data_IF_618279075795
#
_entry.id   IF_618279075795
#
_cell.length_a   1.000
_cell.length_b   1.000
_cell.length_c   1.000
_cell.angle_alpha   90.00
_cell.angle_beta   90.00
_cell.angle_gamma   90.00
#
_symmetry.space_group_name_H-M   'P 1'
#
loop_
_entity.id
_entity.type
_entity.pdbx_description
1 polymer ?
#
# COMPACT_ATOMS: atom_id res chain seq x y z
N UNK A 1 -3.65 -40.49 -30.08
CA UNK A 1 -4.92 -39.61 -30.31
C UNK A 1 -4.82 -39.05 -28.66
N UNK A 2 -5.36 -40.09 -27.93
CA UNK A 2 -5.96 -39.84 -26.12
C UNK A 2 -4.41 -39.25 -25.71
N UNK A 3 -3.57 -39.76 -25.53
CA UNK A 3 -2.38 -39.13 -25.09
C UNK A 3 -2.15 -37.71 -25.36
N UNK A 4 -2.17 -37.22 -26.69
CA UNK A 4 -2.65 -35.43 -27.15
C UNK A 4 -3.37 -35.04 -26.78
N UNK A 5 -4.96 -35.21 -26.81
CA UNK A 5 -5.92 -34.68 -26.40
C UNK A 5 -6.02 -34.24 -24.67
N UNK A 6 -5.33 -34.89 -23.54
CA UNK A 6 -5.24 -34.64 -22.32
C UNK A 6 -3.37 -34.18 -22.08
N UNK A 7 -2.52 -34.49 -22.45
CA UNK A 7 -1.15 -34.87 -21.90
C UNK A 7 -0.25 -33.46 -22.71
N UNK A 8 -1.12 -33.36 -23.76
CA UNK A 8 -0.32 -31.98 -24.46
C UNK A 8 -0.91 -30.29 -23.99
N UNK A 9 0.42 -29.29 -24.47
CA UNK A 9 0.09 -27.97 -23.30
C UNK A 9 -1.52 -27.72 -24.07
N UNK A 10 -2.43 -27.26 -22.75
CA UNK A 10 -3.48 -26.89 -23.43
C UNK A 10 -3.85 -25.70 -24.18
N UNK A 11 -2.39 -24.61 -23.86
CA UNK A 11 -2.53 -23.07 -24.42
C UNK A 11 -1.37 -23.38 -25.68
N UNK A 12 -1.18 -22.38 -26.78
CA UNK A 12 -0.70 -22.85 -27.78
C UNK A 12 0.91 -21.32 -26.80
N UNK A 13 0.78 -20.89 -26.27
CA UNK A 13 1.62 -19.89 -25.45
C UNK A 13 2.53 -20.48 -24.60
N UNK A 14 3.58 -19.82 -24.70
CA UNK A 14 5.22 -20.32 -23.91
C UNK A 14 5.14 -19.74 -22.73
N UNK A 15 4.41 -18.68 -22.98
CA UNK A 15 4.37 -17.37 -21.40
C UNK A 15 3.52 -17.86 -20.57
N UNK A 16 3.48 -17.92 -19.32
CA UNK A 16 2.57 -17.65 -17.98
C UNK A 16 1.17 -16.99 -18.56
N UNK A 17 0.15 -17.79 -18.54
CA UNK A 17 -1.49 -17.17 -19.20
C UNK A 17 -1.82 -17.93 -18.18
N UNK A 18 -2.95 -16.86 -18.02
CA UNK A 18 -4.13 -17.37 -16.82
C UNK A 18 -5.56 -17.31 -16.90
N UNK A 19 -6.16 -17.91 -16.46
CA UNK A 19 -8.19 -17.72 -16.42
C UNK A 19 -8.38 -17.40 -15.37
N UNK A 20 -9.29 -16.25 -15.39
CA UNK A 20 -9.87 -15.67 -14.40
C UNK A 20 -11.10 -16.42 -14.12
N UNK A 21 -11.74 -17.23 -12.80
CA UNK A 21 -13.08 -17.64 -13.02
C UNK A 21 -13.36 -16.81 -11.61
N UNK A 22 -14.81 -15.77 -12.08
CA UNK A 22 -15.36 -15.48 -11.48
C UNK A 22 -16.38 -16.04 -10.09
N UNK A 23 -16.68 -15.49 -9.17
CA UNK A 23 -17.33 -16.21 -7.83
C UNK A 23 -18.99 -16.39 -8.26
N UNK A 24 -19.34 -15.49 -9.29
CA UNK A 24 -20.54 -15.66 -10.03
C UNK A 24 -20.78 -16.47 -11.55
N UNK A 25 -19.37 -17.15 -12.12
CA UNK A 25 -19.13 -18.01 -13.24
C UNK A 25 -20.02 -18.73 -12.82
N UNK A 26 -20.80 -19.62 -14.47
CA UNK A 26 -21.64 -20.59 -14.53
C UNK A 26 -19.88 -21.44 -15.35
N UNK A 27 -20.76 -22.97 -15.36
CA UNK A 27 -19.83 -23.88 -15.93
C UNK A 27 -19.63 -23.30 -18.03
N UNK A 28 -20.68 -22.75 -18.34
CA UNK A 28 -20.48 -22.49 -19.67
C UNK A 28 -19.99 -21.46 -20.22
N UNK A 29 -20.04 -20.04 -18.87
CA UNK A 29 -18.82 -18.94 -19.44
C UNK A 29 -17.61 -19.47 -19.00
N UNK A 30 -17.04 -20.43 -17.84
CA UNK A 30 -15.90 -20.97 -17.59
C UNK A 30 -15.28 -21.58 -19.13
N UNK A 31 -16.31 -22.19 -20.02
CA UNK A 31 -15.80 -22.36 -21.06
C UNK A 31 -15.58 -21.39 -22.09
N UNK A 32 -16.51 -20.11 -22.37
CA UNK A 32 -16.40 -19.17 -22.95
C UNK A 32 -14.94 -18.90 -22.46
N UNK A 33 -15.01 -18.34 -21.24
CA UNK A 33 -13.29 -17.63 -20.69
C UNK A 33 -11.84 -18.94 -21.35
N UNK A 34 -11.84 -20.31 -21.06
CA UNK A 34 -10.88 -20.67 -21.17
C UNK A 34 -11.07 -21.26 -22.95
N UNK A 35 -11.87 -21.09 -24.06
CA UNK A 35 -11.51 -21.14 -25.05
C UNK A 35 -10.74 -20.04 -25.94
N UNK A 36 -10.73 -18.82 -25.25
CA UNK A 36 -9.98 -18.19 -25.75
C UNK A 36 -8.70 -17.90 -25.33
N UNK A 37 -8.31 -19.06 -24.44
CA UNK A 37 -6.42 -19.27 -24.62
C UNK A 37 -6.17 -20.52 -25.27
N UNK A 38 -7.31 -21.47 -25.04
CA UNK A 38 -6.91 -23.16 -25.95
C UNK A 38 -7.09 -23.28 -26.91
N UNK A 39 -5.99 -24.17 -27.40
CA UNK A 39 -6.01 -25.04 -28.60
C UNK A 39 -7.55 -25.43 -28.97
N UNK A 40 -8.09 -25.66 -30.19
CA UNK A 40 -8.98 -25.84 -30.50
C UNK A 40 -9.30 -27.41 -30.13
N UNK A 41 -8.02 -28.19 -30.25
CA UNK A 41 -8.33 -29.50 -30.26
C UNK A 41 -8.38 -29.75 -28.53
N UNK A 42 -7.61 -29.00 -27.77
CA UNK A 42 -7.42 -29.17 -26.50
C UNK A 42 -8.62 -28.82 -25.86
N UNK A 43 -9.90 -28.11 -26.08
CA UNK A 43 -11.26 -27.52 -25.80
C UNK A 43 -11.92 -28.73 -25.58
N UNK A 44 -11.97 -29.43 -26.66
CA UNK A 44 -12.53 -30.86 -26.93
C UNK A 44 -12.06 -32.20 -25.68
N UNK A 45 -10.71 -31.54 -25.87
CA UNK A 45 -10.34 -32.73 -24.41
C UNK A 45 -10.64 -32.43 -23.34
N UNK A 46 -10.61 -30.78 -23.56
CA UNK A 46 -10.92 -30.50 -22.01
C UNK A 46 -12.48 -31.05 -21.28
N UNK A 47 -13.36 -30.39 -22.30
CA UNK A 47 -15.00 -30.70 -22.60
C UNK A 47 -15.05 -32.26 -22.06
N UNK A 48 -14.88 -33.08 -22.91
CA UNK A 48 -14.61 -34.60 -21.93
C UNK A 48 -13.92 -34.67 -21.26
N UNK A 49 -13.12 -34.55 -20.66
CA UNK A 49 -12.49 -34.48 -18.95
C UNK A 49 -13.18 -33.97 -17.54
N UNK A 50 -14.26 -32.31 -18.37
CA UNK A 50 -15.19 -31.73 -17.56
C UNK A 50 -16.18 -32.77 -17.16
N UNK A 51 -16.94 -33.48 -18.39
CA UNK A 51 -17.86 -34.31 -18.03
C UNK A 51 -17.95 -35.34 -17.52
N UNK A 52 -16.47 -35.98 -17.52
CA UNK A 52 -15.99 -38.03 -16.68
C UNK A 52 -15.97 -36.90 -15.01
N UNK A 53 -15.20 -36.09 -14.78
CA UNK A 53 -14.98 -35.60 -13.83
C UNK A 53 -16.67 -34.45 -12.87
N UNK A 54 -17.38 -34.80 -13.56
CA UNK A 54 -18.12 -33.86 -13.37
C UNK A 54 -17.94 -32.27 -12.91
N UNK A 55 -17.25 -31.53 -13.40
CA UNK A 55 -17.12 -30.03 -13.36
C UNK A 55 -17.85 -29.16 -13.27
N UNK A 56 -19.22 -29.35 -14.14
CA UNK A 56 -20.22 -28.46 -14.14
C UNK A 56 -21.32 -28.43 -12.20
N UNK A 57 -20.61 -29.63 -11.64
CA UNK A 57 -20.81 -29.19 -9.66
C UNK A 57 -19.86 -29.38 -9.00
N UNK A 58 -19.00 -28.35 -9.66
CA UNK A 58 -17.58 -27.90 -9.02
C UNK A 58 -17.02 -26.97 -9.51
N UNK A 59 -17.41 -25.66 -9.75
CA UNK A 59 -16.69 -24.77 -9.91
C UNK A 59 -16.37 -23.70 -9.05
N UNK A 60 -14.71 -23.78 -9.36
CA UNK A 60 -14.45 -22.81 -7.99
C UNK A 60 -13.92 -21.55 -8.52
N UNK A 61 -13.88 -20.50 -8.02
CA UNK A 61 -13.35 -18.90 -8.40
C UNK A 61 -11.99 -19.36 -8.30
N UNK A 62 -11.74 -18.37 -8.94
CA UNK A 62 -9.82 -17.94 -8.57
C UNK A 62 -9.22 -18.05 -10.15
N UNK A 63 -8.17 -17.72 -9.82
CA UNK A 63 -6.66 -17.83 -11.43
C UNK A 63 -6.40 -19.14 -11.47
N UNK A 64 -6.23 -19.18 -12.42
CA UNK A 64 -5.81 -20.65 -12.96
C UNK A 64 -4.64 -20.45 -13.95
N UNK A 65 -3.62 -21.37 -13.70
CA UNK A 65 -2.63 -20.97 -15.07
C UNK A 65 -3.20 -22.42 -16.37
N UNK A 66 -2.96 -21.82 -17.36
CA UNK A 66 -3.26 -22.19 -18.91
C UNK A 66 -2.37 -22.22 -19.92
N UNK A 67 -1.18 -21.48 -19.58
CA UNK A 67 0.09 -21.39 -20.45
C UNK A 67 1.25 -22.30 -20.11
N UNK A 68 2.38 -21.57 -20.04
CA UNK A 68 3.42 -22.18 -20.21
C UNK A 68 3.50 -24.14 -19.88
N UNK A 69 2.93 -24.83 -20.73
CA UNK A 69 3.03 -26.01 -20.77
C UNK A 69 2.12 -26.89 -19.59
N UNK A 70 1.24 -25.97 -19.50
CA UNK A 70 0.32 -26.92 -18.59
C UNK A 70 -0.77 -27.81 -19.24
N UNK A 71 -0.66 -28.89 -19.30
CA UNK A 71 -1.74 -29.90 -19.75
C UNK A 71 -2.98 -29.75 -19.42
N UNK A 72 -3.82 -30.22 -20.58
CA UNK A 72 -5.61 -29.86 -20.56
C UNK A 72 -5.61 -31.13 -19.05
N UNK A 73 -5.54 -31.97 -19.06
CA UNK A 73 -5.66 -32.76 -17.89
C UNK A 73 -5.13 -32.20 -16.65
N UNK A 74 -3.81 -31.72 -16.52
CA UNK A 74 -3.87 -30.59 -15.42
C UNK A 74 -4.46 -29.75 -14.82
N UNK A 75 -5.00 -28.74 -15.87
CA UNK A 75 -5.84 -27.95 -16.23
C UNK A 75 -7.40 -28.50 -15.45
N UNK A 76 -7.76 -29.23 -15.60
CA UNK A 76 -8.99 -29.66 -15.46
C UNK A 76 -9.16 -30.07 -14.14
N UNK A 77 -7.89 -30.70 -13.77
CA UNK A 77 -7.96 -31.19 -11.78
C UNK A 77 -7.86 -30.01 -11.24
N UNK A 78 -7.00 -28.92 -11.86
CA UNK A 78 -7.09 -27.64 -10.94
C UNK A 78 -8.47 -26.88 -10.70
N UNK A 79 -8.71 -26.92 -12.08
CA UNK A 79 -10.45 -26.13 -11.86
C UNK A 79 -11.44 -26.94 -10.92
N UNK A 80 -11.25 -28.50 -11.48
CA UNK A 80 -12.10 -28.87 -10.35
C UNK A 80 -12.08 -29.14 -8.72
N UNK A 81 -10.48 -29.09 -8.51
CA UNK A 81 -10.03 -29.15 -7.27
C UNK A 81 -10.01 -27.48 -6.26
N UNK A 82 -10.19 -26.85 -6.94
CA UNK A 82 -9.61 -25.33 -6.47
C UNK A 82 -8.52 -25.25 -6.26
N UNK A 83 -7.64 -25.75 -7.24
CA UNK A 83 -6.23 -25.83 -7.52
C UNK A 83 -5.66 -23.96 -7.91
N UNK A 84 -5.95 -23.15 -7.64
CA UNK A 84 -5.80 -21.60 -7.98
C UNK A 84 -4.19 -21.57 -8.21
N UNK A 85 -3.71 -20.56 -8.45
CA UNK A 85 -2.35 -19.74 -8.85
C UNK A 85 -2.50 -18.72 -7.86
N UNK A 86 -1.74 -18.11 -7.02
CA UNK A 86 -1.63 -16.98 -6.47
C UNK A 86 -1.20 -15.87 -7.49
N UNK A 87 -1.75 -14.25 -6.81
CA UNK A 87 -1.55 -13.55 -7.51
C UNK A 87 -0.33 -12.89 -6.41
N UNK A 88 0.19 -12.38 -7.01
CA UNK A 88 1.52 -10.73 -6.51
C UNK A 88 0.48 -9.98 -6.28
N UNK A 89 0.31 -9.59 -4.72
CA UNK A 89 -0.30 -8.58 -4.28
C UNK A 89 0.18 -7.16 -3.95
N UNK A 90 0.63 -6.17 -4.81
CA UNK A 90 1.45 -5.34 -4.54
C UNK A 90 0.53 -4.77 -3.81
N UNK A 91 1.01 -4.14 -2.05
CA UNK A 91 0.65 -3.14 -1.54
C UNK A 91 1.21 -1.45 -1.33
N UNK A 92 1.10 -0.32 -2.80
CA UNK A 92 1.96 0.58 -2.95
C UNK A 92 1.71 1.53 -1.99
N UNK A 93 2.59 2.84 -1.89
CA UNK A 93 2.41 3.94 -1.13
C UNK A 93 1.35 4.45 -1.69
N UNK A 94 0.23 5.07 -0.90
CA UNK A 94 -0.45 5.74 -1.58
C UNK A 94 -0.97 6.64 -0.42
N UNK A 95 -1.64 7.71 -0.43
CA UNK A 95 -2.30 9.29 0.13
C UNK A 95 -3.40 8.37 1.36
N UNK A 96 -4.43 7.79 0.47
CA UNK A 96 -6.09 7.82 0.89
C UNK A 96 -6.51 5.72 0.62
N UNK A 97 -7.43 5.64 1.98
CA UNK A 97 -7.72 4.03 1.81
C UNK A 97 -8.54 4.24 0.58
N UNK A 98 -8.59 5.13 -0.06
CA UNK A 98 -10.22 5.17 -1.26
C UNK A 98 -8.87 4.59 -2.58
N UNK A 99 -7.69 5.16 -2.48
CA UNK A 99 -6.74 5.00 -3.42
C UNK A 99 -5.96 3.41 -3.61
N UNK A 100 -6.14 3.07 -2.32
CA UNK A 100 -5.42 2.37 -2.33
C UNK A 100 -6.48 0.76 -2.46
N UNK A 101 -8.11 0.98 -2.26
CA UNK A 101 -9.41 0.14 -2.87
C UNK A 101 -9.02 0.25 -4.27
N UNK A 102 -8.90 1.64 -5.02
CA UNK A 102 -8.17 1.35 -6.48
C UNK A 102 -7.69 0.43 -6.88
N UNK A 103 -6.44 0.35 -6.48
CA UNK A 103 -5.20 -0.09 -6.69
C UNK A 103 -5.62 -1.56 -6.64
N UNK A 104 -6.02 -2.37 -5.50
CA UNK A 104 -6.70 -3.56 -4.79
C UNK A 104 -7.25 -4.20 -6.03
N UNK A 105 -8.45 -3.47 -6.61
CA UNK A 105 -9.51 -3.45 -7.78
C UNK A 105 -9.01 -4.02 -8.51
N UNK A 106 -7.66 -3.59 -8.86
CA UNK A 106 -7.01 -4.05 -10.51
C UNK A 106 -6.42 -5.05 -10.28
N UNK A 107 -6.27 -6.00 -8.89
CA UNK A 107 -5.06 -7.05 -8.32
C UNK A 107 -6.43 -8.18 -7.89
N UNK A 108 -7.31 -8.52 -7.88
CA UNK A 108 -8.08 -8.92 -7.23
C UNK A 108 -9.39 -9.02 -7.89
N UNK A 109 -9.94 -9.94 -7.28
CA UNK A 109 -12.09 -10.10 -7.76
C UNK A 109 -12.61 -8.67 -7.48
N UNK A 110 -12.62 -8.71 -6.02
CA UNK A 110 -13.31 -7.21 -5.46
C UNK A 110 -13.06 -6.14 -6.04
N UNK A 111 -13.87 -5.73 -6.34
CA UNK A 111 -14.31 -4.48 -6.51
C UNK A 111 -13.89 -3.41 -6.04
N UNK A 112 -13.31 -2.29 -6.19
CA UNK A 112 -13.05 -1.11 -4.89
C UNK A 112 -14.33 -0.45 -4.38
N UNK A 113 -15.14 -1.01 -4.71
CA UNK A 113 -16.33 0.04 -3.47
C UNK A 113 -16.53 -0.68 -2.85
N UNK A 114 -16.38 -1.92 -2.80
CA UNK A 114 -16.73 -3.12 -1.47
C UNK A 114 -15.02 -3.39 -0.85
N UNK A 115 -14.08 -3.20 -1.29
CA UNK A 115 -12.74 -3.23 -0.79
C UNK A 115 -12.41 -1.69 -0.10
N UNK A 116 -13.52 -0.35 -0.22
CA UNK A 116 -13.66 0.80 0.42
C UNK A 116 -14.59 1.01 1.82
N UNK A 117 -15.40 0.09 1.02
CA UNK A 117 -16.72 0.07 2.81
C UNK A 117 -16.21 -0.91 3.31
N UNK A 118 -15.45 -1.98 2.54
CA UNK A 118 -14.45 -3.09 3.69
C UNK A 118 -13.80 -2.61 5.05
N UNK A 119 -13.01 -1.35 4.59
CA UNK A 119 -11.97 -0.13 5.15
C UNK A 119 -12.53 0.82 6.25
N UNK A 120 -14.29 0.23 5.77
CA UNK A 120 -14.56 1.52 6.80
C UNK A 120 -15.77 0.66 7.97
N UNK A 121 -15.91 0.33 7.56
CA UNK A 121 -16.55 -0.98 8.42
C UNK A 121 -16.22 -1.47 10.05
N UNK A 122 -16.77 -0.74 10.60
CA UNK A 122 -16.46 -1.37 12.26
C UNK A 122 -16.36 -2.57 12.83
N UNK A 123 -17.40 -3.63 12.17
CA UNK A 123 -17.68 -4.72 12.19
C UNK A 123 -16.45 -5.71 11.96
N UNK A 124 -15.94 -5.06 11.03
CA UNK A 124 -14.27 -5.48 10.26
C UNK A 124 -13.24 -5.17 11.20
N UNK A 125 -13.28 -3.86 11.31
CA UNK A 125 -11.94 -3.28 11.99
C UNK A 125 -11.74 -3.55 13.53
N UNK A 126 -12.73 -2.91 14.22
CA UNK A 126 -12.73 -3.63 15.71
C UNK A 126 -12.49 -4.55 16.30
N UNK A 127 -12.16 -5.94 15.39
CA UNK A 127 -11.85 -7.20 16.12
C UNK A 127 -10.28 -7.43 15.52
N UNK A 128 -9.70 -6.17 14.29
CA UNK A 128 -8.33 -6.61 13.95
C UNK A 128 -7.35 -4.90 15.28
N UNK A 129 -8.72 -4.51 15.88
CA UNK A 129 -7.89 -3.40 16.69
C UNK A 129 -7.46 -1.94 16.42
N UNK A 130 -8.13 -2.10 15.43
CA UNK A 130 -7.81 -0.46 14.07
C UNK A 130 -9.55 -0.08 14.12
N UNK A 131 -9.47 1.11 14.07
CA UNK A 131 -10.58 1.90 13.42
C UNK A 131 -10.79 2.65 11.96
N UNK A 132 -10.93 3.56 11.70
CA UNK A 132 -11.41 4.27 10.02
C UNK A 132 -9.85 5.14 10.09
N UNK A 133 -9.04 5.47 11.12
CA UNK A 133 -8.31 6.48 11.21
C UNK A 133 -6.57 6.02 11.49
N UNK A 134 -6.76 4.58 11.27
CA UNK A 134 -5.44 3.70 12.45
C UNK A 134 -5.37 2.53 11.23
N UNK A 135 -6.52 1.90 10.46
CA UNK A 135 -6.40 0.66 9.49
C UNK A 135 -5.23 0.88 8.39
N UNK A 136 -5.03 2.34 7.88
CA UNK A 136 -3.58 2.00 6.85
C UNK A 136 -2.74 1.47 7.71
N UNK A 137 -2.37 1.33 9.00
CA UNK A 137 -1.34 1.04 9.97
C UNK A 137 -1.12 -0.49 9.46
N UNK A 138 -1.83 -1.18 9.38
CA UNK A 138 -2.29 -2.85 8.84
C UNK A 138 -1.55 -3.15 7.59
N UNK A 139 -1.32 -1.88 6.80
CA UNK A 139 -0.75 -2.36 5.41
C UNK A 139 0.77 -1.87 4.97
N UNK A 140 1.44 -3.26 5.51
CA UNK A 140 2.67 -2.53 4.77
C UNK A 140 3.57 -3.18 3.88
N UNK A 141 3.93 -1.85 3.01
CA UNK A 141 4.05 -1.84 1.64
C UNK A 141 5.27 -2.98 1.20
N UNK A 142 4.48 -4.18 0.71
CA UNK A 142 5.22 -5.51 0.65
C UNK A 142 4.57 -5.85 -0.50
N UNK A 143 5.23 -6.68 -1.08
CA UNK A 143 4.27 -7.83 -2.28
C UNK A 143 4.15 -9.52 -1.38
N UNK A 144 2.76 -9.68 -2.15
CA UNK A 144 2.09 -10.85 -0.90
C UNK A 144 1.62 -11.68 -1.98
N UNK A 145 1.37 -12.83 -1.84
CA UNK A 145 1.13 -13.78 -2.43
C UNK A 145 -0.31 -14.30 -1.80
N UNK A 146 -1.42 -14.23 -2.28
CA UNK A 146 -2.58 -14.14 -2.16
C UNK A 146 -3.39 -14.73 -3.30
N UNK A 147 -4.74 -15.36 -3.05
CA UNK A 147 -5.63 -16.26 -3.83
C UNK A 147 -6.77 -15.05 -4.78
N UNK A 148 -6.51 -14.36 -6.42
CA UNK A 148 -7.29 -13.56 -7.22
C UNK A 148 -8.74 -13.32 -6.26
N UNK A 149 -9.35 -14.01 -5.73
CA UNK A 149 -10.70 -14.43 -5.36
C UNK A 149 -11.08 -14.18 -3.29
N UNK A 150 -9.62 -14.21 -2.98
CA UNK A 150 -9.86 -13.23 -1.64
C UNK A 150 -11.08 -12.49 -1.05
N UNK A 151 -11.57 -12.60 -0.06
CA UNK A 151 -12.86 -11.76 0.43
C UNK A 151 -12.24 -10.45 1.13
N UNK A 152 -12.95 -9.32 1.18
CA UNK A 152 -12.00 -8.01 1.55
C UNK A 152 -11.73 -8.47 3.08
N UNK A 153 -13.05 -8.84 3.87
CA UNK A 153 -12.34 -9.65 5.19
C UNK A 153 -11.22 -10.34 5.65
N UNK A 154 -11.23 -11.50 4.44
CA UNK A 154 -9.96 -12.65 4.61
C UNK A 154 -8.88 -11.31 4.18
N UNK A 155 -8.79 -11.02 3.33
CA UNK A 155 -7.71 -9.55 3.05
C UNK A 155 -7.43 -8.84 4.19
N UNK A 156 -8.33 -8.25 5.15
CA UNK A 156 -7.76 -7.29 6.13
C UNK A 156 -7.35 -8.45 7.17
N UNK A 157 -7.80 -9.78 7.54
CA UNK A 157 -6.95 -10.30 8.32
C UNK A 157 -5.48 -10.82 8.07
N UNK A 158 -5.48 -10.91 6.52
CA UNK A 158 -4.15 -11.39 6.04
C UNK A 158 -3.14 -9.98 6.35
N UNK A 159 -3.64 -8.89 5.76
CA UNK A 159 -2.71 -7.58 6.18
C UNK A 159 -2.92 -7.38 7.94
N UNK A 160 -3.58 -7.95 8.73
CA UNK A 160 -3.36 -8.11 10.40
C UNK A 160 -2.10 -8.56 10.41
N UNK A 161 -1.91 -10.42 10.23
CA UNK A 161 -0.99 -10.74 10.52
C UNK A 161 0.45 -10.87 9.67
N UNK A 162 0.87 -10.28 8.54
CA UNK A 162 1.27 -9.35 8.13
C UNK A 162 2.01 -8.16 8.96
N UNK A 163 1.48 -7.59 9.23
CA UNK A 163 1.40 -6.34 10.06
C UNK A 163 1.96 -6.93 11.29
N UNK A 164 1.65 -7.98 12.07
CA UNK A 164 2.08 -8.58 12.86
C UNK A 164 3.55 -9.10 13.14
N UNK A 165 3.80 -9.80 12.12
CA UNK A 165 4.91 -10.49 11.58
C UNK A 165 5.43 -9.19 11.55
N UNK A 166 5.89 -8.03 11.01
CA UNK A 166 6.40 -7.28 10.49
C UNK A 166 6.89 -6.28 11.62
N UNK A 167 5.93 -6.14 12.99
CA UNK A 167 6.56 -5.42 14.29
C UNK A 167 7.04 -6.78 15.25
N UNK A 168 7.96 -7.14 14.76
CA UNK A 168 9.25 -7.90 15.18
C UNK A 168 9.00 -7.28 17.26
N UNK A 169 10.12 -8.44 18.17
CA UNK A 169 10.21 -7.73 18.94
C UNK A 169 11.12 -6.50 19.18
N UNK A 170 12.14 -6.38 18.11
CA UNK A 170 13.14 -5.83 18.24
C UNK A 170 12.66 -4.67 17.27
N UNK A 171 11.63 -4.28 16.42
CA UNK A 171 11.03 -3.29 15.93
C UNK A 171 10.34 -2.63 16.82
N UNK A 172 9.66 -3.11 17.71
CA UNK A 172 8.76 -2.64 19.15
C UNK A 172 9.90 -2.60 19.78
N UNK A 173 11.15 -2.49 20.02
CA UNK A 173 11.71 -1.91 20.80
C UNK A 173 12.68 -0.83 20.42
N UNK A 174 12.64 -0.83 19.55
CA UNK A 174 13.53 0.24 18.73
C UNK A 174 12.24 2.06 18.77
N UNK A 175 10.84 1.35 18.18
CA UNK A 175 9.84 2.22 18.33
C UNK A 175 9.73 2.77 19.71
N UNK A 176 9.94 1.77 20.81
CA UNK A 176 9.39 2.49 22.71
C UNK A 176 10.81 3.03 22.40
N UNK A 177 11.90 2.86 22.20
CA UNK A 177 13.10 3.57 22.65
C UNK A 177 13.13 5.11 21.40
N UNK A 178 12.14 5.41 20.64
CA UNK A 178 11.67 6.59 20.35
C UNK A 178 11.02 7.34 20.47
N UNK A 179 10.17 6.64 21.76
CA UNK A 179 8.60 6.73 22.66
C UNK A 179 7.65 6.65 22.07
N UNK A 180 7.81 5.68 20.93
CA UNK A 180 6.45 5.31 20.07
C UNK A 180 6.21 4.04 20.50
N UNK A 181 4.31 3.63 20.29
CA UNK A 181 4.35 2.96 20.21
C UNK A 181 4.19 2.80 18.16
N UNK A 182 4.39 0.90 18.02
CA UNK A 182 4.17 0.37 16.49
C UNK A 182 3.43 1.85 15.42
N UNK A 183 2.28 1.76 16.03
CA UNK A 183 1.01 2.92 15.10
C UNK A 183 1.56 4.43 15.00
N UNK A 184 2.14 4.71 15.81
CA UNK A 184 2.76 6.06 16.21
C UNK A 184 4.06 6.20 15.33
N UNK A 185 5.11 4.85 15.35
CA UNK A 185 5.72 5.29 14.18
C UNK A 185 5.42 4.69 13.49
N UNK A 186 4.47 4.52 12.93
CA UNK A 186 3.87 4.09 11.19
C UNK A 186 3.60 5.83 11.04
N UNK A 187 2.63 6.38 11.86
CA UNK A 187 2.01 7.33 11.41
C UNK A 187 3.24 8.52 11.39
N UNK A 188 4.21 8.26 11.60
CA UNK A 188 5.50 9.63 11.74
C UNK A 188 6.24 9.14 10.80
N UNK A 189 6.14 7.99 10.12
CA UNK A 189 6.48 7.42 8.86
C UNK A 189 5.38 8.13 7.85
N UNK A 190 4.75 8.32 7.61
CA UNK A 190 4.01 8.47 6.60
C UNK A 190 4.35 10.37 6.77
N UNK A 191 4.34 10.90 7.32
CA UNK A 191 4.92 12.16 7.53
C UNK A 191 5.88 12.36 6.96
N UNK A 192 7.11 11.63 7.56
CA UNK A 192 8.72 11.67 7.12
C UNK A 192 8.67 11.37 5.34
N UNK A 193 7.77 10.37 5.24
CA UNK A 193 7.38 9.70 3.69
C UNK A 193 6.92 11.22 2.65
N UNK A 194 5.99 11.92 3.08
CA UNK A 194 5.36 12.97 2.53
C UNK A 194 6.36 14.41 2.73
N UNK A 195 7.84 14.44 3.34
CA UNK A 195 8.62 15.56 3.64
C UNK A 195 9.25 15.51 2.51
N UNK A 196 10.22 14.06 1.95
CA UNK A 196 11.55 14.09 0.88
C UNK A 196 10.71 12.91 0.79
N UNK A 197 11.26 13.64 -0.95
CA UNK A 197 11.49 12.05 -1.73
C UNK A 197 13.19 11.68 -1.72
N UNK A 198 14.14 12.87 -0.87
CA UNK A 198 15.24 11.86 -1.11
C UNK A 198 15.49 10.79 0.11
N UNK A 199 15.30 9.51 0.01
CA UNK A 199 15.34 8.39 1.21
C UNK A 199 16.54 8.93 1.78
N UNK A 200 17.77 9.28 1.54
CA UNK A 200 18.87 9.03 2.46
C UNK A 200 19.13 10.18 3.66
N UNK A 201 18.14 11.59 3.51
CA UNK A 201 17.58 12.23 4.74
C UNK A 201 16.49 11.91 5.34
N UNK A 202 15.51 10.98 5.25
CA UNK A 202 14.27 10.64 6.05
C UNK A 202 14.87 10.15 7.56
N UNK A 203 15.50 9.61 7.82
CA UNK A 203 16.65 9.33 9.20
C UNK A 203 16.87 11.04 10.14
N UNK A 204 16.72 12.15 9.28
CA UNK A 204 17.22 13.47 9.47
C UNK A 204 15.67 14.24 10.20
N UNK A 205 15.10 13.85 9.46
CA UNK A 205 13.85 14.49 8.93
C UNK A 205 13.00 13.88 10.39
N UNK A 206 12.90 12.29 10.73
CA UNK A 206 12.47 11.90 11.58
C UNK A 206 13.19 11.93 13.27
N UNK A 207 14.54 12.59 12.88
CA UNK A 207 14.68 12.80 14.14
C UNK A 207 14.59 13.95 14.60
N UNK A 208 14.61 14.83 13.94
CA UNK A 208 13.71 16.48 13.82
C UNK A 208 12.19 16.44 14.60
N UNK A 209 11.79 15.86 13.97
CA UNK A 209 10.29 15.62 14.68
C UNK A 209 10.40 14.76 15.51
N UNK A 210 10.94 13.55 15.87
CA UNK A 210 11.12 13.31 17.81
C UNK A 210 11.58 14.28 18.20
N UNK A 211 12.45 14.97 18.29
CA UNK A 211 12.97 16.10 18.74
C UNK A 211 11.84 17.20 19.37
N UNK A 212 10.74 17.40 17.99
CA UNK A 212 9.47 18.47 18.41
C UNK A 212 8.80 17.48 19.60
N UNK A 213 8.27 16.11 19.02
CA UNK A 213 7.81 15.47 20.04
C UNK A 213 7.97 15.24 21.13
N UNK A 214 9.08 15.12 21.70
CA UNK A 214 9.67 14.97 23.27
C UNK A 214 9.99 16.55 23.51
N UNK A 215 9.63 17.29 22.81
CA UNK A 215 9.65 18.92 23.93
C UNK A 215 8.50 19.37 23.83
N UNK A 216 7.00 18.60 23.20
CA UNK A 216 5.63 19.06 23.51
C UNK A 216 5.49 20.09 22.14
N UNK A 217 6.27 20.51 21.43
CA UNK A 217 6.22 21.19 19.76
C UNK A 217 5.14 20.77 19.37
N UNK A 218 4.39 21.41 18.48
CA UNK A 218 3.74 21.39 16.99
C UNK A 218 4.75 20.68 15.86
N UNK A 219 3.82 19.65 15.35
CA UNK A 219 4.73 19.28 14.64
C UNK A 219 5.12 20.18 13.09
N UNK A 220 4.14 20.93 13.00
CA UNK A 220 3.82 21.85 11.79
C UNK A 220 4.42 21.24 10.52
N UNK A 221 3.93 19.91 10.32
CA UNK A 221 4.33 19.63 9.29
C UNK A 221 3.22 19.66 7.85
N UNK A 222 3.53 19.63 6.43
CA UNK A 222 2.59 20.63 5.35
C UNK A 222 2.20 19.51 5.12
N UNK A 223 2.38 18.34 5.06
CA UNK A 223 1.40 17.30 4.68
C UNK A 223 0.65 16.98 5.49
N UNK A 224 0.48 17.14 6.50
CA UNK A 224 -0.77 17.01 7.36
C UNK A 224 -1.87 17.63 7.45
N UNK A 225 -1.75 19.06 6.66
CA UNK A 225 -2.57 20.25 6.39
C UNK A 225 -3.23 19.76 5.10
N UNK A 226 -2.47 19.26 3.73
CA UNK A 226 -2.66 18.61 2.35
C UNK A 226 -3.76 17.36 2.96
N UNK A 227 -3.24 16.58 3.69
CA UNK A 227 -4.29 15.51 3.94
C UNK A 227 -5.80 16.01 4.69
N UNK A 228 -5.42 16.63 5.80
CA UNK A 228 -6.66 17.63 6.27
C UNK A 228 -8.04 18.27 5.16
N UNK A 229 -7.32 18.44 4.50
CA UNK A 229 -7.85 19.55 3.02
C UNK A 229 -8.60 18.69 2.34
N UNK A 230 -7.76 17.15 2.15
CA UNK A 230 -8.39 15.98 1.23
C UNK A 230 -7.60 16.53 -0.17
N UNK A 231 -6.88 17.75 -0.30
CA UNK A 231 -5.89 17.74 -1.65
C UNK A 231 -4.40 18.07 -1.78
N UNK A 232 -4.30 17.16 -2.32
CA UNK A 232 -2.88 16.71 -2.41
C UNK A 232 -2.28 17.08 -3.44
N UNK A 233 -2.76 18.02 -4.64
CA UNK A 233 -2.52 18.25 -5.59
C UNK A 233 -1.44 19.75 -5.05
N UNK A 234 -1.88 20.54 -3.88
CA UNK A 234 -1.91 22.18 -3.48
C UNK A 234 0.05 21.59 -3.41
N UNK A 235 0.60 22.39 -4.50
CA UNK A 235 2.09 22.74 -4.16
C UNK A 235 2.77 23.75 -2.99
N UNK A 236 1.72 24.75 -2.44
CA UNK A 236 1.76 25.16 -1.50
C UNK A 236 0.75 25.39 -0.37
N UNK A 237 0.92 25.55 0.73
CA UNK A 237 0.14 25.59 1.94
C UNK A 237 0.28 27.03 2.39
N UNK A 238 -0.84 27.48 2.36
CA UNK A 238 -1.31 29.45 2.35
C UNK A 238 -2.04 29.34 3.82
N UNK A 239 -1.76 30.25 4.45
CA UNK A 239 -1.98 30.67 5.92
C UNK A 239 -3.20 30.49 5.84
N UNK A 240 -4.55 30.56 4.92
CA UNK A 240 -5.62 30.15 5.21
C UNK A 240 -5.99 28.91 5.61
N UNK A 241 -5.06 27.73 5.15
CA UNK A 241 -5.36 26.20 5.02
C UNK A 241 -4.51 25.53 6.32
N UNK A 242 -3.52 26.47 7.08
CA UNK A 242 -3.34 26.49 8.10
C UNK A 242 -4.32 26.04 9.38
N UNK A 243 -5.12 26.81 9.17
CA UNK A 243 -6.34 27.22 9.93
C UNK A 243 -7.32 25.93 10.01
N UNK A 244 -7.16 25.34 8.89
CA UNK A 244 -8.22 23.96 8.78
C UNK A 244 -8.13 23.23 10.32
N UNK A 245 -9.74 23.17 10.72
CA UNK A 245 -9.96 22.43 12.08
C UNK A 245 -10.11 20.70 11.69
N UNK A 246 -9.27 20.06 12.06
CA UNK A 246 -9.08 18.53 11.56
C UNK A 246 -7.78 18.09 13.15
N UNK A 247 -8.59 16.50 12.88
CA UNK A 247 -7.16 15.97 14.10
C UNK A 247 -6.14 15.53 13.47
N UNK A 248 -5.89 15.80 12.47
CA UNK A 248 -4.89 16.03 11.37
C UNK A 248 -3.78 16.83 11.03
N UNK A 249 -4.00 18.22 11.56
CA UNK A 249 -3.41 19.34 11.74
C UNK A 249 -2.60 19.76 12.37
N UNK A 250 -1.25 19.06 12.07
CA UNK A 250 -0.19 19.47 13.04
C UNK A 250 0.37 20.95 13.65
N UNK A 251 -0.45 21.52 12.43
CA UNK A 251 -0.27 23.48 13.34
C UNK A 251 -1.55 23.90 13.85
N UNK A 252 -1.99 22.86 14.31
CA UNK A 252 -3.18 23.49 15.80
C UNK A 252 -3.63 22.09 17.07
N UNK A 253 -2.78 21.18 16.20
CA UNK A 253 -2.65 20.13 17.43
C UNK A 253 -1.26 20.19 17.76
N UNK A 254 -1.34 19.36 18.61
CA UNK A 254 0.58 19.35 19.75
C UNK A 254 0.87 17.55 19.59
N UNK A 255 1.55 16.98 18.87
CA UNK A 255 1.70 15.70 18.57
C UNK A 255 1.76 15.01 17.91
N UNK A 256 1.49 13.79 17.32
CA UNK A 256 0.82 13.01 16.16
C UNK A 256 -0.26 13.32 15.83
N UNK A 257 -1.00 13.35 14.42
CA UNK A 257 -2.07 12.94 14.22
C UNK A 257 -2.76 12.11 14.71
N UNK A 258 -4.38 11.88 14.65
CA UNK A 258 -4.96 10.45 15.09
C UNK A 258 -4.75 8.88 14.20
N UNK A 259 -4.04 9.03 13.13
CA UNK A 259 -3.70 7.94 12.29
C UNK A 259 -2.82 8.91 11.06
N UNK A 260 -2.37 7.89 10.02
CA UNK A 260 -1.32 7.90 9.16
C UNK A 260 -1.58 8.91 8.01
N UNK A 261 -1.07 9.78 7.32
CA UNK A 261 -1.67 10.87 6.41
C UNK A 261 -1.60 10.04 4.62
N UNK A 262 -0.81 8.95 4.58
CA UNK A 262 -0.59 7.82 3.82
C UNK A 262 0.23 6.53 3.95
N UNK A 263 0.25 5.69 3.38
CA UNK A 263 0.84 4.21 3.54
C UNK A 263 2.13 4.93 3.32
N UNK A 264 3.21 4.54 4.24
CA UNK A 264 4.29 5.03 3.82
C UNK A 264 5.57 3.62 3.10
N UNK A 265 6.53 4.22 2.71
CA UNK A 265 7.13 3.32 2.38
C UNK A 265 8.26 2.12 3.55
N UNK A 266 8.11 1.01 3.38
CA UNK A 266 9.29 0.37 4.18
C UNK A 266 10.22 1.57 4.41
N UNK A 267 11.14 2.34 3.88
CA UNK A 267 12.26 3.27 3.77
C UNK A 267 11.88 3.97 4.86
N UNK A 268 10.50 4.73 4.57
CA UNK A 268 10.34 5.58 6.10
C UNK A 268 10.03 5.34 7.24
N UNK A 269 9.26 3.77 7.26
CA UNK A 269 9.15 3.70 8.73
C UNK A 269 10.31 2.95 9.15
N UNK A 270 11.53 2.13 8.44
CA UNK A 270 13.02 2.10 8.79
C UNK A 270 13.83 3.67 9.17
N UNK A 271 13.36 3.91 8.57
CA UNK A 271 14.59 5.88 8.95
C UNK A 271 13.57 6.27 10.44
N UNK A 272 12.07 6.30 10.59
CA UNK A 272 11.65 6.94 12.08
C UNK A 272 12.16 5.44 13.03
N UNK A 273 12.46 4.26 12.72
CA UNK A 273 12.62 3.05 13.63
C UNK A 273 14.58 3.36 13.56
N UNK A 274 15.48 4.12 12.69
CA UNK A 274 16.74 3.94 12.81
C UNK A 274 17.14 5.66 12.71
N UNK A 275 16.38 6.31 12.98
CA UNK A 275 16.51 7.46 13.44
C UNK A 275 17.28 8.29 13.77
N UNK A 276 18.68 9.58 13.10
CA UNK A 276 19.07 10.30 13.20
C UNK A 276 19.26 10.79 14.76
N UNK A 277 20.21 10.79 15.71
CA UNK A 277 20.38 11.51 16.52
C UNK A 277 21.24 12.65 16.47
N UNK A 278 20.05 13.96 17.13
CA UNK A 278 20.94 15.19 16.50
C UNK A 278 19.59 16.12 17.58
N UNK A 279 20.59 17.28 17.72
CA UNK A 279 19.48 18.48 18.41
C UNK A 279 18.69 19.13 17.49
N UNK A 280 18.68 19.23 16.69
CA UNK A 280 17.48 19.67 15.16
C UNK A 280 16.25 19.86 15.67
N UNK A 281 15.77 21.13 15.37
CA UNK A 281 13.93 21.37 15.26
C UNK A 281 13.64 21.86 14.48
N UNK A 282 13.93 22.72 13.69
CA UNK A 282 13.59 23.19 12.50
C UNK A 282 14.33 22.76 10.62
N UNK A 283 13.65 22.67 10.12
CA UNK A 283 14.59 22.23 8.88
C UNK A 283 13.43 23.37 8.08
N UNK A 284 14.07 23.78 6.65
CA UNK A 284 13.70 24.23 5.22
C UNK A 284 14.96 23.85 4.07
N UNK A 285 13.66 23.78 3.33
CA UNK A 285 14.52 24.06 1.77
C UNK A 285 16.15 24.50 1.53
N UNK A 286 16.85 23.60 1.35
CA UNK A 286 18.35 23.98 0.96
C UNK A 286 18.54 24.66 -0.26
N UNK A 287 19.15 25.76 -0.14
CA UNK A 287 19.40 27.05 -1.37
C UNK A 287 20.10 26.35 -2.87
N UNK A 288 20.81 25.59 -2.47
CA UNK A 288 21.44 24.96 -3.63
C UNK A 288 20.11 24.07 -4.27
N UNK A 289 18.87 24.06 -4.30
CA UNK A 289 17.73 23.15 -4.93
C UNK A 289 17.88 21.69 -5.14
N UNK A 290 18.51 21.04 -4.14
CA UNK A 290 18.35 19.62 -4.19
C UNK A 290 17.88 18.50 -3.82
N UNK A 291 16.23 19.67 -3.82
CA UNK A 291 15.69 18.88 -3.06
C UNK A 291 15.87 18.37 -1.51
N UNK A 292 17.20 19.04 -0.75
CA UNK A 292 17.51 18.40 0.11
C UNK A 292 16.92 19.66 1.15
N UNK A 293 17.36 19.59 2.68
CA UNK A 293 16.93 20.49 3.66
C UNK A 293 17.77 21.31 5.03
N UNK A 294 18.17 22.00 4.80
CA UNK A 294 19.16 22.71 5.56
C UNK A 294 17.92 22.33 7.48
N UNK A 295 19.40 21.93 8.30
CA UNK A 295 18.78 21.53 9.92
C UNK A 295 18.94 22.77 10.81
N UNK A 296 18.37 23.61 11.65
CA UNK A 296 18.76 24.19 12.51
C UNK A 296 18.15 23.31 13.95
N UNK A 297 18.81 23.69 14.79
CA UNK A 297 18.96 24.00 16.24
C UNK A 297 17.98 25.12 16.95
N UNK A 298 18.27 26.36 16.74
CA UNK A 298 17.70 27.13 17.01
C UNK A 298 16.61 27.80 16.58
N UNK A 299 15.77 28.78 16.52
CA UNK A 299 15.15 30.10 15.78
C UNK A 299 16.08 31.23 14.87
N UNK A 300 17.07 30.91 15.31
CA UNK A 300 18.02 32.19 14.69
C UNK A 300 19.14 31.77 13.62
N UNK A 301 19.55 30.34 13.53
CA UNK A 301 19.71 29.25 12.79
C UNK A 301 18.50 29.08 11.51
N UNK A 302 17.38 28.74 11.91
CA UNK A 302 16.43 28.48 10.96
C UNK A 302 16.50 29.64 10.04
N UNK A 303 15.62 31.11 10.86
CA UNK A 303 16.03 32.07 9.79
C UNK A 303 16.95 32.27 8.70
N UNK A 304 18.47 32.34 9.27
CA UNK A 304 19.19 32.30 8.60
C UNK A 304 19.27 31.91 7.10
N UNK A 305 18.65 30.10 7.14
CA UNK A 305 18.82 28.72 6.46
C UNK A 305 17.87 29.54 5.70
N UNK A 306 16.18 30.08 6.01
CA UNK A 306 15.36 30.61 5.27
C UNK A 306 15.72 31.55 4.69
N UNK A 307 16.51 32.73 4.99
CA UNK A 307 16.66 33.96 4.53
C UNK A 307 17.60 33.72 3.16
N UNK A 308 18.38 32.69 3.39
CA UNK A 308 19.47 31.96 2.36
C UNK A 308 18.57 31.50 0.86
N UNK A 309 17.59 30.72 1.13
CA UNK A 309 17.05 30.19 0.61
C UNK A 309 15.99 31.16 -0.16
N UNK A 310 15.44 32.40 0.66
CA UNK A 310 14.89 33.20 -0.33
C UNK A 310 15.28 34.08 -1.06
N UNK A 311 16.63 34.27 -0.98
CA UNK A 311 17.40 34.98 -1.55
C UNK A 311 17.93 34.50 -2.88
N UNK A 312 17.99 32.25 -2.35
CA UNK A 312 18.38 32.05 -3.77
C UNK A 312 17.11 31.69 -4.62
N UNK A 313 15.84 31.94 -4.22
CA UNK A 313 14.48 31.78 -5.08
C UNK A 313 14.50 33.49 -6.13
N UNK A 314 15.12 34.67 -5.12
CA UNK A 314 14.26 35.51 -5.51
C UNK A 314 16.17 35.84 -6.97
N UNK A 315 16.82 35.62 -6.71
CA UNK A 315 18.06 35.21 -7.70
C UNK A 315 17.90 34.31 -9.16
N UNK A 316 16.94 33.61 -9.32
CA UNK A 316 16.44 32.63 -10.04
C UNK A 316 15.04 33.30 -10.44
N UNK A 317 14.20 34.75 -10.26
CA UNK A 317 13.28 35.08 -10.62
C UNK A 317 11.79 34.33 -10.36
N UNK A 318 12.42 33.57 -9.18
CA UNK A 318 10.79 32.84 -8.85
C UNK A 318 10.37 33.61 -7.94
N UNK A 319 9.71 34.57 -8.21
CA UNK A 319 8.59 35.55 -7.19
C UNK A 319 7.78 34.41 -6.21
N UNK A 320 8.15 34.88 -5.23
CA UNK A 320 6.97 34.76 -3.78
C UNK A 320 5.50 34.24 -4.41
#
# INVERSE_FOLDING_TARGET
LIYWLFFSSFSSSRKPSFVYIDSDDTPDSVYVKLDKAAKPSQMVGLKLCAFVVNYGAHVHPGRYATGDGVSTFRLIRNLRGGRQTAVELVIPVVHTMNDLAGRLSQQLEADSATLAATFKDDKVLAPLGVDTATVPCLFIPNTYEVYWDITPQKLMQRMKKEHDAYWTSARKQQAKAAGLTPDEAYTLASIVEQESANEGERPMIAGMYLNRLHQGMKLQADPTVKYALGDFALRRIMINHLSVNSPYNTYRNVGLPIGPICIPSLNAIQSVLNYAHHNYIYMCAKEDFSGKHNFAATYEEHTANAKRYAEALNKRGIAK
#
